data_IF_422389358270
#
_entry.id   IF_422389358270
#
_cell.length_a   1.000
_cell.length_b   1.000
_cell.length_c   1.000
_cell.angle_alpha   90.00
_cell.angle_beta   90.00
_cell.angle_gamma   90.00
#
_symmetry.space_group_name_H-M   'P 1'
#
loop_
_entity.id
_entity.type
_entity.pdbx_description
1 polymer ?
#
# COMPACT_ATOMS: atom_id res chain seq x y z
N UNK A 1 -22.98 14.35 -20.69
CA UNK A 1 -21.11 14.60 -20.32
C UNK A 1 -20.54 14.34 -22.31
N UNK A 2 -19.73 14.77 -22.00
CA UNK A 2 -19.05 14.51 -23.63
C UNK A 2 -17.99 13.10 -23.62
N UNK A 3 -18.43 11.85 -24.63
CA UNK A 3 -17.49 11.09 -25.08
C UNK A 3 -16.16 11.24 -25.13
N UNK A 4 -15.06 11.22 -24.79
CA UNK A 4 -13.70 10.94 -24.99
C UNK A 4 -13.39 9.87 -25.71
N UNK A 5 -12.94 10.04 -26.92
CA UNK A 5 -12.55 8.62 -28.19
C UNK A 5 -10.74 8.65 -28.54
N UNK A 6 -10.44 9.96 -28.10
CA UNK A 6 -8.86 10.19 -28.71
C UNK A 6 -8.05 10.03 -27.05
N UNK A 7 -7.32 9.58 -27.63
CA UNK A 7 -5.73 9.08 -26.91
C UNK A 7 -4.70 10.51 -26.87
N UNK A 8 -5.20 11.02 -27.53
CA UNK A 8 -4.80 12.85 -27.11
C UNK A 8 -5.14 14.02 -26.48
N UNK A 9 -5.88 13.12 -25.45
CA UNK A 9 -6.62 14.01 -24.02
C UNK A 9 -6.11 13.84 -23.17
N UNK A 10 -5.74 14.85 -22.35
CA UNK A 10 -5.11 15.01 -21.00
C UNK A 10 -4.94 14.22 -20.16
N UNK A 11 -6.03 13.59 -19.97
CA UNK A 11 -6.47 12.65 -18.79
C UNK A 11 -6.21 10.92 -19.39
N UNK A 12 -6.03 11.47 -20.82
CA UNK A 12 -6.05 9.84 -20.72
C UNK A 12 -4.20 9.73 -20.84
N UNK A 13 -3.69 10.72 -21.41
CA UNK A 13 -2.14 10.75 -21.69
C UNK A 13 -2.25 10.15 -20.06
N UNK A 14 -2.52 11.69 -19.24
CA UNK A 14 -2.09 11.01 -17.63
C UNK A 14 -2.13 9.53 -17.55
N UNK A 15 -3.53 9.11 -17.72
CA UNK A 15 -3.12 7.73 -17.25
C UNK A 15 -2.40 7.07 -17.62
N UNK A 16 -2.15 6.79 -19.16
CA UNK A 16 -0.69 6.13 -19.60
C UNK A 16 0.33 5.88 -18.95
N UNK A 17 0.41 7.38 -18.35
CA UNK A 17 1.71 7.65 -18.15
C UNK A 17 1.95 7.40 -16.57
N UNK A 18 0.71 7.27 -15.92
CA UNK A 18 0.84 6.76 -14.56
C UNK A 18 0.84 4.86 -14.40
N UNK A 19 0.73 4.34 -15.33
CA UNK A 19 1.37 3.07 -15.63
C UNK A 19 2.89 3.17 -14.86
N UNK A 20 4.09 4.08 -15.35
CA UNK A 20 5.21 3.95 -15.04
C UNK A 20 5.15 4.89 -13.74
N UNK A 21 6.28 4.65 -12.95
CA UNK A 21 6.77 4.77 -11.39
C UNK A 21 6.76 6.04 -11.18
N UNK A 22 8.03 6.53 -12.55
CA UNK A 22 8.74 8.01 -12.91
C UNK A 22 7.21 9.54 -12.47
N UNK A 23 6.52 8.82 -13.26
CA UNK A 23 5.17 9.68 -13.73
C UNK A 23 4.09 9.66 -12.05
N UNK A 24 4.10 9.00 -11.46
CA UNK A 24 3.46 8.50 -10.17
C UNK A 24 4.14 9.45 -9.28
N UNK A 25 5.67 9.07 -9.42
CA UNK A 25 6.75 10.09 -8.35
C UNK A 25 6.77 11.44 -8.56
N UNK A 26 6.29 11.77 -9.62
CA UNK A 26 6.30 13.27 -10.90
C UNK A 26 4.94 13.79 -10.44
N UNK A 27 3.60 13.49 -10.39
CA UNK A 27 2.48 13.81 -10.44
C UNK A 27 1.95 13.61 -8.90
N UNK A 28 2.54 12.70 -8.10
CA UNK A 28 2.06 12.65 -7.05
C UNK A 28 0.57 11.66 -6.69
N UNK A 29 0.17 10.87 -8.09
CA UNK A 29 -0.97 10.11 -8.58
C UNK A 29 -0.60 8.88 -8.62
N UNK A 30 -1.95 8.22 -8.37
CA UNK A 30 -2.05 7.01 -8.92
C UNK A 30 -3.27 6.23 -9.51
N UNK A 31 -2.92 5.00 -10.56
CA UNK A 31 -4.10 4.55 -11.25
C UNK A 31 -4.96 3.42 -9.88
N UNK A 32 -6.14 3.30 -10.00
CA UNK A 32 -6.89 2.61 -8.92
C UNK A 32 -8.30 2.07 -9.76
N UNK A 33 -8.16 0.77 -9.87
CA UNK A 33 -9.02 0.27 -10.83
C UNK A 33 -10.13 -0.56 -10.80
N UNK A 34 -11.46 -0.99 -11.07
CA UNK A 34 -12.84 -1.80 -10.98
C UNK A 34 -13.53 -0.75 -9.76
N UNK A 35 -14.67 -1.35 -9.47
CA UNK A 35 -15.94 -0.80 -9.43
C UNK A 35 -15.45 -1.17 -7.63
N UNK A 36 -14.79 -1.72 -6.83
CA UNK A 36 -14.59 -1.50 -5.35
C UNK A 36 -13.54 -0.67 -5.02
N UNK A 37 -12.74 -0.30 -6.20
CA UNK A 37 -11.56 0.54 -5.82
C UNK A 37 -12.28 2.22 -5.92
N UNK A 38 -13.22 2.46 -6.48
CA UNK A 38 -13.92 3.48 -6.26
C UNK A 38 -14.82 3.68 -5.23
N UNK A 39 -15.78 3.10 -4.43
CA UNK A 39 -16.20 2.20 -3.76
C UNK A 39 -15.38 3.05 -2.60
N UNK A 40 -14.23 2.35 -2.47
CA UNK A 40 -12.89 2.61 -1.25
C UNK A 40 -12.61 3.82 -1.37
N UNK A 41 -12.59 4.80 -2.26
CA UNK A 41 -12.20 6.14 -2.36
C UNK A 41 -13.73 6.96 -1.91
N UNK A 42 -14.87 6.50 -2.37
CA UNK A 42 -15.81 7.38 -1.64
C UNK A 42 -16.09 7.03 -0.40
N UNK A 43 -15.61 5.90 0.23
CA UNK A 43 -15.65 5.77 1.45
C UNK A 43 -14.65 6.47 2.37
N UNK A 44 -13.77 6.88 1.90
CA UNK A 44 -13.11 7.21 2.17
C UNK A 44 -12.97 9.49 1.95
N UNK A 45 -14.55 10.02 1.47
CA UNK A 45 -14.63 10.97 0.90
C UNK A 45 -13.48 11.86 0.23
N UNK A 46 -12.98 11.02 -0.66
CA UNK A 46 -11.74 11.51 -1.50
C UNK A 46 -12.20 12.83 -2.62
N UNK A 47 -12.29 13.75 -2.25
CA UNK A 47 -12.68 14.70 -3.81
C UNK A 47 -12.26 15.16 -4.88
N UNK A 48 -10.80 15.02 -4.67
CA UNK A 48 -9.83 15.00 -6.10
C UNK A 48 -9.85 13.97 -6.92
N UNK A 49 -10.83 13.02 -7.25
CA UNK A 49 -10.41 11.83 -8.33
C UNK A 49 -11.18 12.45 -9.53
N UNK A 50 -10.50 11.61 -10.71
CA UNK A 50 -10.59 11.88 -12.17
C UNK A 50 -10.74 10.55 -12.64
N UNK A 51 -12.43 10.27 -12.38
CA UNK A 51 -13.18 8.90 -12.54
C UNK A 51 -13.46 8.91 -14.00
N UNK A 52 -12.73 7.74 -15.06
CA UNK A 52 -13.23 7.70 -16.42
C UNK A 52 -14.29 5.94 -16.24
N UNK A 53 -15.21 6.22 -16.63
CA UNK A 53 -16.35 5.18 -17.01
C UNK A 53 -16.57 4.64 -18.40
N UNK A 54 -17.48 3.61 -19.15
CA UNK A 54 -17.77 3.23 -20.20
C UNK A 54 -18.92 3.53 -20.33
N UNK A 55 -19.51 3.44 -21.36
CA UNK A 55 -20.94 3.63 -21.46
C UNK A 55 -21.53 2.25 -21.04
N UNK A 56 -20.93 1.61 -21.26
CA UNK A 56 -21.44 -0.21 -20.81
C UNK A 56 -21.13 0.08 -19.39
N UNK A 57 -20.81 0.08 -18.84
CA UNK A 57 -20.13 -0.03 -17.48
C UNK A 57 -21.68 0.66 -16.60
N UNK A 58 -21.78 2.04 -17.42
CA UNK A 58 -23.33 2.24 -16.29
C UNK A 58 -24.45 1.55 -16.55
N UNK A 59 -24.54 0.34 -17.44
CA UNK A 59 -25.40 -0.70 -17.12
C UNK A 59 -25.71 -1.23 -15.92
N UNK A 60 -24.49 -1.27 -15.25
CA UNK A 60 -24.62 -1.84 -13.30
C UNK A 60 -24.72 -0.70 -12.52
N UNK A 61 -26.06 -0.85 -11.70
CA UNK A 61 -26.44 -0.27 -10.88
C UNK A 61 -25.28 0.48 -9.88
N UNK A 62 -24.22 -0.50 -9.56
CA UNK A 62 -23.36 0.32 -8.62
C UNK A 62 -22.81 0.99 -9.48
N UNK A 63 -21.94 1.18 -10.49
CA UNK A 63 -21.65 1.86 -11.23
C UNK A 63 -22.61 3.04 -11.23
N UNK A 64 -23.53 3.18 -11.26
CA UNK A 64 -24.61 4.49 -11.63
C UNK A 64 -24.82 5.46 -10.44
N UNK A 65 -24.46 4.09 -8.81
CA UNK A 65 -24.49 5.08 -7.81
C UNK A 65 -23.15 5.52 -7.21
N UNK A 66 -22.02 5.26 -8.16
CA UNK A 66 -20.34 5.48 -8.02
C UNK A 66 -20.69 7.04 -8.46
N UNK A 67 -21.06 7.10 -10.38
CA UNK A 67 -21.17 8.33 -10.91
C UNK A 67 -21.99 9.28 -10.06
N UNK A 68 -22.97 8.96 -9.52
CA UNK A 68 -23.94 10.25 -8.56
C UNK A 68 -23.23 10.38 -7.71
N UNK A 69 -22.24 9.64 -6.75
CA UNK A 69 -22.00 10.31 -4.98
C UNK A 69 -20.26 10.51 -6.16
N UNK A 70 -20.10 10.37 -7.03
CA UNK A 70 -18.50 10.92 -7.41
C UNK A 70 -19.23 12.48 -7.56
N UNK A 71 -20.23 12.64 -8.56
CA UNK A 71 -20.54 14.05 -8.78
C UNK A 71 -20.79 15.00 -7.41
N UNK A 72 -21.59 14.35 -6.12
CA UNK A 72 -21.26 14.66 -4.77
C UNK A 72 -20.28 15.24 -4.67
N UNK A 73 -18.80 14.50 -4.63
CA UNK A 73 -17.64 14.56 -4.30
C UNK A 73 -16.68 15.44 -5.41
N UNK A 74 -17.12 15.95 -6.31
CA UNK A 74 -17.00 16.81 -7.26
C UNK A 74 -16.06 16.30 -8.01
N UNK A 75 -15.75 14.45 -8.16
CA UNK A 75 -14.78 14.43 -9.20
C UNK A 75 -14.90 14.76 -10.32
N UNK A 76 -14.03 14.92 -11.62
CA UNK A 76 -14.04 14.73 -12.74
C UNK A 76 -14.30 13.61 -13.51
N UNK A 77 -15.76 13.09 -13.58
CA UNK A 77 -16.29 12.05 -14.57
C UNK A 77 -16.28 12.13 -15.71
N UNK A 78 -15.40 11.03 -16.43
CA UNK A 78 -15.41 11.36 -18.15
C UNK A 78 -15.73 9.91 -18.34
N UNK A 79 -16.57 10.42 -19.46
CA UNK A 79 -16.89 9.03 -20.62
C UNK A 79 -16.01 8.59 -21.59
N UNK A 80 -15.41 7.62 -21.50
CA UNK A 80 -14.69 7.00 -22.77
C UNK A 80 -15.03 6.01 -23.38
N UNK A 81 -14.70 5.73 -24.55
CA UNK A 81 -14.78 4.49 -25.42
C UNK A 81 -14.22 3.20 -24.79
N UNK A 82 -14.73 2.36 -24.72
CA UNK A 82 -13.99 0.85 -24.34
C UNK A 82 -12.02 0.82 -25.38
N UNK A 83 -12.62 1.04 -26.41
CA UNK A 83 -10.72 1.10 -27.03
C UNK A 83 -9.79 2.28 -26.13
N UNK A 84 -10.50 2.93 -25.26
CA UNK A 84 -9.56 4.21 -24.49
C UNK A 84 -9.27 3.53 -23.22
N UNK A 85 -10.64 2.89 -22.80
CA UNK A 85 -10.20 2.60 -21.23
C UNK A 85 -9.55 1.15 -20.96
N UNK A 86 -9.73 0.39 -22.08
CA UNK A 86 -8.70 -0.88 -22.46
C UNK A 86 -7.12 -0.61 -22.62
N UNK A 87 -6.95 0.83 -23.01
CA UNK A 87 -5.66 1.82 -23.24
C UNK A 87 -5.15 1.81 -21.85
N UNK A 88 -5.77 2.39 -21.06
CA UNK A 88 -5.54 3.10 -19.82
C UNK A 88 -5.54 1.87 -18.35
N UNK A 89 -6.26 1.16 -18.52
CA UNK A 89 -6.24 -0.17 -17.60
C UNK A 89 -5.15 -1.16 -17.36
N UNK A 90 -4.75 -1.62 -16.33
CA UNK A 90 -3.62 -3.05 -16.02
C UNK A 90 -4.25 -4.26 -16.41
N UNK A 91 -5.47 -4.43 -16.47
CA UNK A 91 -6.31 -6.00 -16.59
C UNK A 91 -6.84 -5.90 -18.27
N UNK A 92 -6.71 -7.27 -18.09
CA UNK A 92 -7.70 -7.59 -19.73
C UNK A 92 -9.22 -7.99 -19.50
N UNK A 93 -9.43 -8.25 -18.15
CA UNK A 93 -11.12 -7.58 -18.09
C UNK A 93 -11.24 -6.64 -16.85
N UNK A 94 -11.43 -5.61 -17.52
CA UNK A 94 -11.78 -4.34 -17.02
C UNK A 94 -13.22 -4.25 -16.63
N UNK A 95 -13.84 -3.93 -15.38
CA UNK A 95 -14.77 -3.32 -15.12
C UNK A 95 -15.45 -1.97 -15.36
N UNK A 96 -15.00 -1.43 -16.63
CA UNK A 96 -15.32 0.12 -17.02
C UNK A 96 -15.38 1.26 -16.22
N UNK A 97 -14.28 0.92 -15.22
CA UNK A 97 -14.12 1.93 -14.17
C UNK A 97 -12.52 2.43 -13.95
N UNK A 98 -11.93 3.23 -13.81
CA UNK A 98 -10.83 3.48 -13.80
C UNK A 98 -10.46 5.02 -12.72
N UNK A 99 -10.38 4.77 -11.61
CA UNK A 99 -9.81 6.33 -11.14
C UNK A 99 -8.49 6.72 -11.07
N UNK A 100 -7.83 7.98 -11.19
CA UNK A 100 -6.79 7.74 -11.23
C UNK A 100 -6.96 9.62 -9.44
N UNK A 101 -5.99 8.96 -8.74
CA UNK A 101 -6.39 9.49 -7.27
C UNK A 101 -4.78 10.03 -6.75
N UNK A 102 -5.14 11.13 -5.94
CA UNK A 102 -3.96 12.03 -5.46
C UNK A 102 -3.28 10.79 -4.45
N UNK A 103 -1.76 10.76 -4.42
CA UNK A 103 -0.94 10.08 -3.64
C UNK A 103 -0.69 10.96 -2.20
N UNK A 104 -1.02 10.36 -0.76
CA UNK A 104 -0.43 11.21 0.16
C UNK A 104 0.51 10.84 0.47
N UNK A 105 1.80 12.48 -0.11
CA UNK A 105 3.10 11.98 0.45
C UNK A 105 3.00 12.71 1.88
N UNK A 106 3.71 11.52 3.05
CA UNK A 106 4.42 12.34 4.21
C UNK A 106 5.51 12.66 4.31
N UNK A 107 5.33 14.03 5.03
CA UNK A 107 7.08 14.21 5.51
C UNK A 107 7.61 13.27 6.40
N UNK A 108 9.13 13.07 6.12
CA UNK A 108 9.87 12.30 6.91
C UNK A 108 10.73 12.65 8.41
N UNK A 109 10.06 14.28 8.49
CA UNK A 109 10.21 14.44 10.03
C UNK A 109 9.37 14.03 10.78
N UNK A 110 7.84 13.46 10.25
CA UNK A 110 6.93 12.77 10.94
C UNK A 110 7.16 11.35 11.59
N UNK A 111 8.51 10.87 11.34
CA UNK A 111 9.15 9.67 11.17
C UNK A 111 9.65 9.62 12.83
N UNK A 112 9.96 10.75 13.51
CA UNK A 112 10.33 10.98 14.89
C UNK A 112 9.32 10.82 15.90
N UNK A 113 7.90 10.79 15.44
CA UNK A 113 7.07 11.38 16.50
C UNK A 113 6.09 9.98 16.44
N UNK A 114 6.58 9.25 15.73
CA UNK A 114 5.76 8.27 15.39
C UNK A 114 4.86 7.20 16.89
N UNK A 115 3.82 7.18 16.87
CA UNK A 115 2.95 6.12 18.25
C UNK A 115 2.27 5.35 17.54
N UNK A 116 2.13 4.38 18.07
CA UNK A 116 1.44 2.92 17.96
C UNK A 116 2.44 1.92 17.26
N UNK A 117 2.06 0.81 16.12
CA UNK A 117 2.24 0.10 16.04
C UNK A 117 2.64 0.65 14.04
N UNK A 118 3.72 0.39 13.80
CA UNK A 118 4.04 0.20 12.36
C UNK A 118 4.99 -0.78 11.77
N UNK A 119 4.63 -0.76 10.16
CA UNK A 119 5.69 -2.05 9.35
C UNK A 119 6.61 -1.60 9.07
N UNK A 120 7.71 -1.70 9.05
CA UNK A 120 8.78 -1.63 7.94
C UNK A 120 9.23 -2.57 7.29
N UNK A 121 8.84 -2.22 5.95
CA UNK A 121 9.59 -3.34 4.63
C UNK A 121 10.96 -3.11 4.21
N UNK A 122 11.94 -3.94 4.10
CA UNK A 122 13.11 -3.73 3.70
C UNK A 122 13.35 -4.49 2.77
N UNK A 123 13.60 -3.54 1.49
CA UNK A 123 13.43 -4.09 0.51
C UNK A 123 12.80 -5.07 0.00
N UNK A 124 11.73 -4.85 0.10
CA UNK A 124 10.72 -6.40 -0.61
C UNK A 124 10.51 -5.80 -2.21
N UNK A 125 10.56 -6.65 -2.98
CA UNK A 125 10.35 -6.84 -4.53
C UNK A 125 9.03 -6.86 -5.10
N UNK A 126 8.39 -8.13 -4.58
CA UNK A 126 7.22 -7.97 -6.01
C UNK A 126 6.09 -7.19 -4.87
N UNK A 127 5.18 -6.59 -6.14
CA UNK A 127 4.28 -5.73 -5.60
C UNK A 127 2.93 -6.31 -5.17
N UNK A 128 2.64 -7.73 -5.18
CA UNK A 128 1.77 -8.46 -4.63
C UNK A 128 1.90 -8.64 -2.90
N UNK A 129 3.20 -9.15 -3.13
CA UNK A 129 3.73 -9.17 -1.14
C UNK A 129 3.25 -7.45 -1.00
N UNK A 130 3.67 -6.84 -1.25
CA UNK A 130 3.97 -5.00 -1.32
C UNK A 130 2.78 -4.97 -0.79
N UNK A 131 1.13 -5.02 -1.91
CA UNK A 131 0.13 -4.94 -1.43
C UNK A 131 -0.78 -5.66 -0.93
N UNK A 132 0.04 -6.91 -0.32
CA UNK A 132 -1.08 -7.85 1.09
C UNK A 132 -0.68 -7.45 1.85
N UNK A 133 1.13 -7.16 2.30
CA UNK A 133 1.20 -6.60 3.65
C UNK A 133 0.45 -5.64 4.11
N UNK A 134 0.77 -4.63 2.65
CA UNK A 134 -0.46 -3.33 2.82
C UNK A 134 -1.70 -3.53 3.74
N UNK A 135 -2.49 -4.43 2.78
CA UNK A 135 -4.12 -4.85 3.67
C UNK A 135 -3.88 -5.31 4.78
N UNK A 136 -2.95 -6.06 4.85
CA UNK A 136 -2.63 -7.26 6.53
C UNK A 136 -2.08 -6.21 7.68
N UNK A 137 -1.15 -5.21 7.47
CA UNK A 137 -1.11 -4.29 8.68
C UNK A 137 -2.34 -3.45 8.89
N UNK A 138 -2.92 -2.95 8.06
CA UNK A 138 -4.28 -2.05 8.10
C UNK A 138 -5.59 -2.71 8.40
N UNK A 139 -5.32 -4.21 8.58
CA UNK A 139 -6.50 -5.22 8.94
C UNK A 139 -6.00 -5.23 10.53
N UNK A 140 -4.67 -5.40 10.73
CA UNK A 140 -4.19 -5.57 12.17
C UNK A 140 -4.02 -4.19 13.00
N UNK A 141 -4.51 -3.25 12.82
CA UNK A 141 -4.62 -1.91 13.41
C UNK A 141 -3.26 -1.21 13.06
N UNK A 142 -2.23 -1.56 12.54
CA UNK A 142 -1.44 -0.83 12.39
C UNK A 142 -1.20 0.72 12.03
N UNK A 143 -0.65 1.54 12.17
CA UNK A 143 -0.94 3.22 12.37
C UNK A 143 0.04 3.56 11.11
N UNK A 144 0.64 3.10 9.95
CA UNK A 144 1.35 3.18 8.88
C UNK A 144 2.12 2.74 8.50
N UNK A 145 3.06 2.57 7.05
CA UNK A 145 4.09 1.42 6.65
C UNK A 145 5.19 2.44 6.26
N UNK A 146 6.79 1.99 6.41
CA UNK A 146 7.77 2.71 6.20
C UNK A 146 8.42 1.58 4.96
N UNK A 147 8.76 1.99 4.18
CA UNK A 147 9.44 1.28 3.30
C UNK A 147 11.28 1.98 2.87
N UNK A 148 11.98 1.06 3.15
CA UNK A 148 13.58 1.35 3.02
C UNK A 148 13.67 1.22 1.30
N UNK A 149 14.39 2.10 0.90
CA UNK A 149 15.18 2.19 -0.07
C UNK A 149 15.77 0.61 -1.19
N UNK A 150 15.04 0.75 -2.43
CA UNK A 150 14.77 -0.94 -2.79
C UNK A 150 13.83 -1.33 -2.64
N UNK A 151 12.94 -0.49 -2.06
CA UNK A 151 11.68 -1.71 -2.26
C UNK A 151 10.45 -1.53 -3.66
N UNK A 152 10.07 -2.24 -3.76
CA UNK A 152 8.51 -2.04 -5.11
C UNK A 152 7.98 -0.75 -4.57
N UNK A 153 7.44 -0.25 -5.79
CA UNK A 153 6.61 0.93 -5.83
C UNK A 153 5.21 0.59 -5.10
N UNK A 154 4.90 0.65 -3.85
CA UNK A 154 3.55 0.84 -3.25
C UNK A 154 2.48 1.45 -3.98
N UNK A 155 2.53 1.63 -5.04
CA UNK A 155 1.28 2.56 -6.22
C UNK A 155 1.67 2.01 -7.33
N UNK A 156 2.07 1.22 -7.65
CA UNK A 156 2.23 0.13 -8.94
C UNK A 156 0.61 -0.31 -8.86
N UNK A 157 0.25 -0.67 -10.35
CA UNK A 157 -1.25 -1.38 -10.59
C UNK A 157 -1.30 -2.73 -9.77
N UNK A 158 -0.49 -3.07 -9.75
CA UNK A 158 -0.33 -5.12 -9.13
C UNK A 158 -0.18 -4.60 -7.55
N UNK A 159 0.75 -3.80 -6.85
CA UNK A 159 0.41 -3.41 -5.38
C UNK A 159 -0.85 -3.02 -4.92
N UNK A 160 -1.29 -1.53 -5.71
CA UNK A 160 -2.56 -1.14 -5.20
C UNK A 160 -3.91 -2.22 -5.77
N UNK A 161 -3.77 -2.88 -6.68
CA UNK A 161 -5.47 -4.37 -6.69
C UNK A 161 -4.64 -4.96 -5.59
N UNK A 162 -3.66 -5.26 -5.37
CA UNK A 162 -3.36 -6.55 -4.09
C UNK A 162 -3.60 -6.00 -2.69
N UNK A 163 -3.61 -4.61 -2.61
CA UNK A 163 -3.96 -4.05 -1.20
C UNK A 163 -5.50 -3.77 -1.13
N UNK A 164 -6.47 -4.05 -1.90
CA UNK A 164 -7.89 -4.03 -2.16
C UNK A 164 -8.47 -2.87 -1.18
N UNK A 165 -8.19 -1.74 -1.65
CA UNK A 165 -7.96 -0.44 -0.81
C UNK A 165 -7.73 0.50 0.05
N UNK A 166 -6.70 -0.60 0.67
CA UNK A 166 -5.78 -0.42 2.23
C UNK A 166 -4.73 0.54 1.82
N UNK A 167 -4.50 0.54 0.53
CA UNK A 167 -3.09 2.00 0.48
C UNK A 167 -3.89 3.27 0.62
N UNK A 168 -5.19 3.84 0.49
CA UNK A 168 -5.90 4.64 1.14
C UNK A 168 -6.18 4.95 2.77
N UNK A 169 -5.67 3.96 3.42
CA UNK A 169 -6.03 3.55 5.14
C UNK A 169 -4.75 4.11 5.31
N UNK A 170 -3.49 3.64 5.20
CA UNK A 170 -2.67 3.84 5.96
C UNK A 170 -1.64 4.90 5.27
N UNK A 171 -1.27 5.58 6.33
CA UNK A 171 0.09 6.25 5.75
C UNK A 171 1.27 5.61 5.49
N UNK A 172 2.08 5.89 4.24
CA UNK A 172 2.90 5.63 3.54
C UNK A 172 4.55 6.41 3.44
N UNK A 173 5.69 5.83 4.22
CA UNK A 173 6.43 6.48 4.47
C UNK A 173 7.46 5.61 3.45
N UNK A 174 8.03 6.22 1.90
CA UNK A 174 8.92 5.82 1.23
C UNK A 174 10.01 6.49 1.54
N UNK A 175 11.33 5.34 0.55
CA UNK A 175 12.82 5.99 1.03
C UNK A 175 13.28 6.33 2.04
N UNK A 176 12.56 5.55 3.42
CA UNK A 176 12.96 5.88 4.92
C UNK A 176 14.62 5.51 5.26
N UNK A 177 15.03 6.51 5.72
CA UNK A 177 16.91 6.24 5.57
C UNK A 177 17.03 5.63 6.89
N UNK A 178 18.48 5.08 7.27
CA UNK A 178 18.51 4.64 8.38
C UNK A 178 18.84 5.82 9.46
N UNK A 179 19.42 7.00 9.57
CA UNK A 179 19.21 7.99 10.07
C UNK A 179 17.86 8.07 10.35
N UNK A 180 17.17 8.08 10.07
CA UNK A 180 15.44 8.51 10.60
C UNK A 180 15.07 7.35 11.36
N UNK A 181 15.64 6.24 11.10
CA UNK A 181 15.13 4.92 12.03
C UNK A 181 15.80 4.91 13.51
N UNK A 182 17.04 5.39 13.22
CA UNK A 182 18.21 5.27 14.73
C UNK A 182 17.31 6.53 15.34
N UNK A 183 16.98 7.73 14.91
CA UNK A 183 16.40 8.88 15.53
C UNK A 183 14.82 8.30 16.52
N UNK A 184 14.42 7.53 15.55
CA UNK A 184 13.08 7.01 16.70
C UNK A 184 13.98 6.18 17.80
N UNK A 185 14.76 4.79 17.34
CA UNK A 185 15.21 4.43 17.97
C UNK A 185 15.93 5.14 19.47
N UNK A 186 16.23 6.09 19.70
CA UNK A 186 17.25 7.27 21.00
C UNK A 186 15.56 7.21 21.95
N UNK A 187 14.32 7.39 21.19
CA UNK A 187 13.53 7.08 22.19
C UNK A 187 13.02 5.88 23.10
N UNK A 188 12.99 5.93 24.44
CA UNK A 188 12.69 4.97 25.49
C UNK A 188 11.40 4.21 25.20
N UNK A 189 10.55 4.62 24.41
CA UNK A 189 9.39 4.51 24.44
C UNK A 189 8.97 3.24 23.11
N UNK A 190 9.93 3.32 22.37
CA UNK A 190 9.68 2.84 20.90
C UNK A 190 10.82 2.01 20.66
N UNK A 191 10.34 0.20 20.23
CA UNK A 191 10.98 -0.96 20.21
C UNK A 191 10.74 -0.80 18.46
N UNK A 192 11.75 -1.75 17.95
CA UNK A 192 12.26 -2.00 16.68
C UNK A 192 12.54 -3.45 16.56
N UNK A 193 11.51 -4.51 15.60
CA UNK A 193 11.28 -5.65 16.28
C UNK A 193 11.79 -6.21 14.64
N UNK A 194 12.82 -7.28 14.66
CA UNK A 194 12.94 -7.77 13.64
C UNK A 194 12.56 -9.32 13.36
N UNK A 195 12.22 -9.62 12.37
CA UNK A 195 11.85 -10.73 11.94
C UNK A 195 12.73 -11.77 10.79
N UNK A 196 13.34 -12.85 11.92
CA UNK A 196 14.58 -13.77 11.22
C UNK A 196 14.81 -14.64 12.19
N UNK A 197 15.18 -15.68 12.19
CA UNK A 197 15.96 -16.64 12.30
C UNK A 197 16.98 -16.25 13.52
N UNK A 198 17.64 -15.83 13.24
CA UNK A 198 19.07 -15.67 14.06
C UNK A 198 18.74 -14.61 15.29
N UNK A 199 19.28 -15.11 15.94
CA UNK A 199 19.33 -14.53 17.62
C UNK A 199 18.09 -13.79 17.94
N UNK A 200 16.72 -14.90 17.63
CA UNK A 200 15.63 -14.50 17.81
C UNK A 200 14.99 -15.63 18.31
N UNK A 201 13.76 -14.87 19.17
CA UNK A 201 12.93 -15.44 20.53
C UNK A 201 11.28 -15.98 19.27
N UNK A 202 11.07 -16.63 19.97
CA UNK A 202 9.18 -17.17 19.19
C UNK A 202 8.68 -16.41 19.55
N UNK A 203 8.05 -16.01 18.30
CA UNK A 203 6.68 -14.84 18.48
C UNK A 203 5.63 -15.08 19.33
N UNK A 204 5.66 -16.71 19.84
CA UNK A 204 4.70 -16.51 20.75
C UNK A 204 4.79 -16.10 22.54
N UNK A 205 6.65 -16.04 22.06
CA UNK A 205 6.97 -15.63 23.89
C UNK A 205 7.25 -13.87 23.94
N UNK A 206 6.50 -13.31 22.72
CA UNK A 206 6.54 -11.74 22.72
C UNK A 206 4.99 -11.11 23.30
N UNK A 207 5.39 -10.23 24.42
CA UNK A 207 4.26 -9.30 24.63
C UNK A 207 4.02 -8.08 23.63
N UNK A 208 3.15 -7.75 23.00
CA UNK A 208 3.08 -6.69 22.34
C UNK A 208 3.68 -5.09 22.83
N UNK A 209 4.33 -4.53 22.54
CA UNK A 209 4.55 -3.12 23.39
C UNK A 209 3.31 -1.63 22.17
N UNK A 210 3.67 -0.73 23.17
CA UNK A 210 2.85 0.49 22.82
C UNK A 210 2.89 1.45 21.98
N UNK A 211 4.00 1.23 21.60
CA UNK A 211 4.68 1.66 19.79
C UNK A 211 6.09 0.85 19.85
N UNK A 212 5.92 0.57 18.16
CA UNK A 212 6.31 -0.50 17.81
C UNK A 212 6.95 -0.08 16.25
N UNK A 213 7.96 -0.66 15.76
CA UNK A 213 7.90 -0.46 14.22
C UNK A 213 7.89 -2.68 14.25
N UNK A 214 7.45 -3.20 13.15
CA UNK A 214 7.66 -4.93 12.76
C UNK A 214 8.65 -4.83 11.71
N UNK A 215 9.92 -5.05 11.39
CA UNK A 215 10.35 -5.07 10.22
C UNK A 215 10.12 -6.56 9.36
N UNK A 216 9.73 -6.65 8.28
CA UNK A 216 9.87 -7.51 7.38
C UNK A 216 10.69 -7.61 6.04
N UNK A 217 11.54 -8.22 5.97
CA UNK A 217 12.65 -8.42 4.99
C UNK A 217 12.05 -8.83 3.96
N UNK A 218 13.34 -8.94 2.54
CA UNK A 218 13.21 -9.00 1.65
C UNK A 218 12.96 -10.72 1.31
N UNK A 219 11.76 -11.29 0.09
CA UNK A 219 11.95 -12.66 -0.42
C UNK A 219 13.06 -14.30 -0.09
N UNK A 220 13.91 -13.01 -0.42
CA UNK A 220 15.38 -14.55 -0.52
C UNK A 220 16.37 -13.98 0.52
N UNK A 221 16.74 -12.64 0.71
CA UNK A 221 17.72 -12.35 1.58
C UNK A 221 17.20 -11.63 2.81
N UNK A 222 16.07 -12.18 3.25
CA UNK A 222 15.68 -11.43 4.24
C UNK A 222 15.62 -10.15 4.62
N UNK A 223 15.78 -9.90 5.84
CA UNK A 223 16.58 -8.14 6.54
C UNK A 223 17.62 -7.95 6.64
N UNK A 224 17.98 -6.83 6.26
CA UNK A 224 19.87 -6.99 5.73
C UNK A 224 20.08 -6.24 7.50
N UNK A 225 21.40 -7.00 7.56
CA UNK A 225 21.98 -6.67 8.48
C UNK A 225 22.38 -5.16 8.98
N UNK A 226 22.07 -4.03 8.08
CA UNK A 226 22.13 -3.12 8.39
C UNK A 226 20.74 -2.43 9.52
N UNK A 227 19.62 -3.26 9.12
CA UNK A 227 18.22 -3.22 10.28
C UNK A 227 17.87 -4.11 10.58
N UNK A 228 18.90 -5.30 10.82
CA UNK A 228 18.74 -6.10 12.22
C UNK A 228 19.64 -5.45 13.35
N UNK A 229 20.72 -4.72 12.69
CA UNK A 229 21.68 -4.38 13.92
C UNK A 229 20.52 -2.69 15.01
N UNK A 230 19.43 -2.64 14.27
CA UNK A 230 19.09 -1.87 14.67
C UNK A 230 17.71 -2.02 15.52
N UNK A 231 17.50 -3.63 15.36
CA UNK A 231 16.44 -4.37 16.10
C UNK A 231 16.76 -4.05 17.73
N UNK A 232 16.15 -4.17 18.59
CA UNK A 232 16.08 -4.76 19.76
C UNK A 232 16.31 -5.91 19.97
N UNK A 233 15.36 -6.86 19.35
CA UNK A 233 15.56 -8.24 19.16
C UNK A 233 14.56 -8.89 17.92
N UNK A 234 14.72 -9.81 17.36
CA UNK A 234 14.22 -10.71 16.65
C UNK A 234 12.83 -11.63 16.80
N UNK A 235 12.20 -11.76 16.28
CA UNK A 235 10.90 -12.91 16.02
C UNK A 235 11.46 -13.53 14.98
N UNK A 236 10.58 -14.66 15.59
CA UNK A 236 11.03 -16.09 14.68
C UNK A 236 9.07 -16.89 14.74
N UNK A 237 8.82 -17.22 13.22
CA UNK A 237 7.85 -18.32 13.90
C UNK A 237 8.05 -19.64 14.06
N UNK A 238 8.09 -20.44 14.44
CA UNK A 238 8.37 -22.06 14.62
C UNK A 238 7.53 -22.62 13.46
N UNK A 239 8.68 -23.36 12.61
CA UNK A 239 8.28 -23.88 11.53
C UNK A 239 8.87 -25.78 11.69
N UNK A 240 7.75 -26.32 11.25
CA UNK A 240 7.89 -28.04 10.93
C UNK A 240 8.22 -28.51 9.63
N UNK A 241 8.52 -30.14 9.61
CA UNK A 241 8.98 -30.39 8.33
C UNK A 241 10.07 -30.13 7.69
N UNK A 242 11.11 -29.70 8.70
CA UNK A 242 12.20 -28.86 7.58
C UNK A 242 12.02 -28.03 6.67
N UNK A 243 10.83 -27.01 6.74
CA UNK A 243 10.83 -25.83 6.07
C UNK A 243 11.55 -24.84 6.16
N UNK A 244 12.30 -24.04 5.81
CA UNK A 244 13.11 -23.20 6.34
C UNK A 244 12.28 -21.87 5.95
N UNK A 245 11.43 -21.78 5.47
CA UNK A 245 10.80 -20.17 5.68
C UNK A 245 9.27 -19.81 5.50
N UNK A 246 8.30 -19.38 5.57
CA UNK A 246 7.38 -18.86 5.27
C UNK A 246 7.41 -17.33 3.98
N UNK A 247 6.20 -17.78 3.09
CA UNK A 247 5.93 -16.20 2.44
C UNK A 247 5.62 -15.00 3.40
N UNK A 248 6.63 -14.35 2.94
CA UNK A 248 6.51 -12.98 3.72
C UNK A 248 4.84 -12.56 4.37
N UNK A 249 3.95 -12.47 3.28
CA UNK A 249 2.71 -12.37 3.73
C UNK A 249 2.35 -13.12 4.83
N UNK A 250 2.59 -13.94 4.78
CA UNK A 250 2.10 -15.16 5.53
C UNK A 250 3.02 -14.99 6.77
N UNK A 251 4.41 -14.35 7.22
CA UNK A 251 4.74 -13.98 8.37
C UNK A 251 4.53 -12.52 9.04
N UNK A 252 3.82 -12.02 7.84
CA UNK A 252 3.19 -10.68 8.51
C UNK A 252 1.90 -10.91 8.94
N UNK A 253 1.26 -11.82 8.34
CA UNK A 253 -0.28 -11.93 8.80
C UNK A 253 0.01 -12.60 10.40
N UNK A 254 0.90 -13.56 10.91
CA UNK A 254 1.02 -14.46 12.08
C UNK A 254 1.61 -13.43 12.85
N UNK A 255 2.48 -12.60 12.66
CA UNK A 255 3.46 -11.79 13.31
C UNK A 255 2.02 -10.40 13.82
N UNK A 256 1.96 -9.84 12.79
CA UNK A 256 0.99 -8.70 13.19
C UNK A 256 -0.21 -8.56 13.74
N UNK A 257 -0.98 -9.99 13.72
CA UNK A 257 -1.93 -10.00 14.65
C UNK A 257 -1.47 -10.91 15.83
N UNK A 258 -0.48 -11.30 16.09
CA UNK A 258 -0.29 -11.74 17.18
C UNK A 258 0.37 -10.56 18.17
N UNK A 259 0.75 -9.15 17.39
CA UNK A 259 1.67 -8.38 18.34
C UNK A 259 0.71 -7.55 18.25
N UNK A 260 -0.83 -7.34 17.40
CA UNK A 260 -1.76 -6.35 17.82
C UNK A 260 -2.01 -5.71 18.91
N UNK A 261 -1.91 -4.26 20.04
CA UNK A 261 -2.15 -4.59 21.09
C UNK A 261 -4.22 -3.80 20.67
N UNK A 262 -4.76 -5.01 20.71
CA UNK A 262 -6.20 -4.30 21.27
C UNK A 262 -6.19 -3.27 22.48
N UNK A 263 -6.30 -2.30 22.53
CA UNK A 263 -7.12 -1.38 23.20
C UNK A 263 -8.30 -1.36 23.54
#
# INVERSE_FOLDING_TARGET
>A
MQLITSRSNRWVKLAEQLKHRKFRDKYAQFLMEGIRSAEDIQKQQISDVICFFTDNATQNDRVKKIIKKGDSLHWALLCVTESIMKAITGTENTQGLLSIVNKKIYPHHEIRTLKGHYVLLDRIQDPGNMGTIIRTAAAAGCKGILLTSGCTDAYSEKAVRSSMGSILRLPIYEDVKMEELLELKTRKDFTIIGTSFTNAKSYREYTPFANSIIAFGNEGNGISEEILKLCDYSLYIPLHNNIESLNVTAAAAIILFHTEHIN
#
